data_IF_279634820297
#
_entry.id   IF_279634820297
#
_cell.length_a   1.000
_cell.length_b   1.000
_cell.length_c   1.000
_cell.angle_alpha   90.00
_cell.angle_beta   90.00
_cell.angle_gamma   90.00
#
_symmetry.space_group_name_H-M   'P 1'
#
loop_
_entity.id
_entity.type
_entity.pdbx_description
1 polymer ?
#
# COMPACT_ATOMS: atom_id res chain seq x y z
N UNK A 1 9.78 -12.33 17.46
CA UNK A 1 8.20 -12.91 17.13
C UNK A 1 7.54 -11.91 17.40
N UNK A 2 6.43 -11.73 16.59
CA UNK A 2 5.45 -10.43 16.59
C UNK A 2 3.90 -10.78 17.73
N UNK A 3 4.04 -9.81 17.85
CA UNK A 3 2.22 -9.77 19.20
C UNK A 3 1.15 -9.79 18.18
N UNK A 4 0.33 -9.94 19.06
CA UNK A 4 -1.55 -10.10 18.05
C UNK A 4 -1.77 -9.42 17.45
N UNK A 5 -1.23 -8.03 18.56
CA UNK A 5 -1.28 -6.32 17.46
C UNK A 5 -0.64 -6.51 16.17
N UNK A 6 0.27 -6.47 16.70
CA UNK A 6 1.37 -6.69 15.36
C UNK A 6 0.99 -7.17 14.28
N UNK A 7 0.55 -8.45 14.60
CA UNK A 7 0.16 -9.65 13.57
C UNK A 7 -1.12 -9.10 12.63
N UNK A 8 -2.01 -8.79 13.65
CA UNK A 8 -3.41 -8.12 13.04
C UNK A 8 -2.87 -6.75 12.47
N UNK A 9 -1.73 -5.85 12.90
CA UNK A 9 -1.45 -4.50 11.76
C UNK A 9 -0.84 -4.93 10.52
N UNK A 10 0.02 -6.16 10.35
CA UNK A 10 0.67 -6.81 9.13
C UNK A 10 -0.74 -7.35 8.56
N UNK A 11 -1.51 -8.05 8.99
CA UNK A 11 -2.48 -8.54 8.33
C UNK A 11 -3.55 -7.40 7.99
N UNK A 12 -3.72 -6.34 8.33
CA UNK A 12 -4.39 -5.10 7.75
C UNK A 12 -3.93 -4.57 6.78
N UNK A 13 -2.56 -4.04 6.35
CA UNK A 13 -1.66 -3.75 5.73
C UNK A 13 -1.74 -4.49 4.25
N UNK A 14 -1.33 -5.97 4.58
CA UNK A 14 -1.86 -7.03 3.59
C UNK A 14 -3.62 -6.80 2.95
N UNK A 15 -4.44 -6.68 3.46
CA UNK A 15 -5.81 -6.84 3.30
C UNK A 15 -5.39 -5.07 2.80
N UNK A 16 -5.42 -4.14 2.75
CA UNK A 16 -5.30 -2.92 2.19
C UNK A 16 -4.23 -2.66 0.41
N UNK A 17 -3.23 -3.53 0.60
CA UNK A 17 -2.45 -3.78 -0.44
C UNK A 17 -3.34 -4.56 -1.48
N UNK A 18 -4.07 -5.66 -0.76
CA UNK A 18 -4.75 -6.47 -2.22
C UNK A 18 -6.07 -5.06 -2.18
N UNK A 19 -6.45 -4.74 -1.74
CA UNK A 19 -7.64 -3.72 -2.43
C UNK A 19 -7.11 -2.77 -3.56
N UNK A 20 -5.87 -2.32 -3.15
CA UNK A 20 -4.95 -1.13 -3.99
C UNK A 20 -4.52 -2.01 -5.39
N UNK A 21 -4.42 -3.09 -5.43
CA UNK A 21 -3.58 -4.30 -6.74
C UNK A 21 -5.54 -4.37 -6.99
N UNK A 22 -6.20 -4.54 -6.65
CA UNK A 22 -7.33 -4.92 -7.31
C UNK A 22 -7.90 -3.54 -7.72
N UNK A 23 -7.80 -2.48 -7.39
CA UNK A 23 -8.34 -1.34 -7.96
C UNK A 23 -7.39 -0.99 -9.46
N UNK A 24 -5.71 -1.31 -9.17
CA UNK A 24 -4.81 -1.52 -10.61
C UNK A 24 -5.83 -2.55 -11.86
N UNK A 25 -6.26 -3.35 -11.31
CA UNK A 25 -6.34 -4.15 -12.35
C UNK A 25 -8.14 -3.76 -13.07
N UNK A 26 -8.80 -3.25 -11.96
CA UNK A 26 -9.82 -2.70 -12.77
C UNK A 26 -9.58 -1.47 -13.73
N UNK A 27 -8.41 -0.26 -13.26
CA UNK A 27 -8.28 0.57 -14.03
C UNK A 27 -7.46 0.17 -15.33
N UNK A 28 -6.78 -1.15 -15.54
CA UNK A 28 -6.27 -1.79 -16.82
C UNK A 28 -7.67 -1.76 -17.43
N UNK A 29 -8.08 -2.59 -17.00
CA UNK A 29 -9.58 -3.44 -17.97
C UNK A 29 -10.57 -2.00 -18.22
N UNK A 30 -10.32 -0.92 -17.76
CA UNK A 30 -11.29 0.61 -17.46
C UNK A 30 -13.04 -0.01 -17.32
N UNK A 31 -12.70 -0.90 -16.20
CA UNK A 31 -13.91 -1.41 -15.38
C UNK A 31 -14.33 -0.73 -14.24
N UNK A 32 -13.33 0.62 -13.70
CA UNK A 32 -13.35 1.10 -12.55
C UNK A 32 -14.77 2.08 -12.49
N UNK A 33 -15.35 2.43 -11.26
CA UNK A 33 -16.08 3.32 -10.97
C UNK A 33 -15.50 4.16 -9.84
N UNK A 34 -16.31 5.47 -9.59
CA UNK A 34 -16.06 6.33 -8.75
C UNK A 34 -16.37 6.00 -7.66
N UNK A 35 -17.39 4.62 -6.80
CA UNK A 35 -17.05 3.58 -5.50
C UNK A 35 -15.54 3.16 -5.84
N UNK A 36 -15.37 2.70 -6.51
CA UNK A 36 -14.12 2.24 -7.06
C UNK A 36 -12.66 3.05 -6.32
N UNK A 37 -13.01 4.13 -7.49
CA UNK A 37 -11.85 5.46 -6.60
C UNK A 37 -12.10 5.59 -5.31
N UNK A 38 -13.26 5.59 -4.24
CA UNK A 38 -13.24 6.14 -3.32
C UNK A 38 -12.73 5.12 -2.12
N UNK A 39 -12.81 3.71 -2.74
CA UNK A 39 -12.57 2.80 -2.01
C UNK A 39 -11.05 2.34 -2.00
N UNK A 40 -10.57 2.74 -2.94
CA UNK A 40 -8.87 2.97 -3.42
C UNK A 40 -8.49 3.92 -2.61
N UNK A 41 -9.20 5.17 -3.06
CA UNK A 41 -8.24 6.69 -1.61
C UNK A 41 -8.23 5.82 -0.25
N UNK A 42 -8.99 5.45 -0.13
CA UNK A 42 -9.69 4.84 1.52
C UNK A 42 -8.42 3.85 1.83
N UNK A 43 -7.97 2.69 0.91
CA UNK A 43 -7.22 1.74 1.49
C UNK A 43 -5.71 2.57 0.81
N UNK A 44 -5.75 3.11 0.14
CA UNK A 44 -4.55 3.66 0.17
C UNK A 44 -4.01 4.60 0.85
N UNK A 45 -4.90 6.06 1.88
CA UNK A 45 -4.77 6.17 2.81
C UNK A 45 -4.37 5.32 4.40
N UNK A 46 -5.15 4.67 4.49
CA UNK A 46 -5.10 3.35 5.40
C UNK A 46 -3.73 2.43 4.82
N UNK A 47 -3.47 2.30 4.06
CA UNK A 47 -1.95 1.73 3.91
C UNK A 47 -1.03 2.49 4.26
N UNK A 48 -0.73 3.60 3.60
CA UNK A 48 0.00 4.70 4.07
C UNK A 48 0.44 5.35 5.31
N UNK A 49 -0.79 5.26 6.03
CA UNK A 49 -0.51 5.25 7.70
C UNK A 49 -0.37 4.26 8.62
N UNK A 50 -0.26 3.05 7.83
CA UNK A 50 0.23 1.70 8.47
C UNK A 50 1.92 1.63 8.54
N UNK A 51 2.32 1.83 7.05
CA UNK A 51 3.34 1.47 6.80
C UNK A 51 3.97 2.61 7.03
N UNK A 52 3.74 4.10 7.82
CA UNK A 52 4.40 5.36 8.41
C UNK A 52 4.98 4.77 9.80
N UNK A 53 4.14 3.63 10.26
CA UNK A 53 4.82 3.12 11.78
C UNK A 53 6.01 2.31 11.65
N UNK A 54 7.02 1.65 10.22
CA UNK A 54 7.72 1.00 10.21
C UNK A 54 9.32 2.05 10.27
N UNK A 55 8.78 3.54 9.80
CA UNK A 55 9.46 4.86 9.79
C UNK A 55 9.97 5.38 11.13
N UNK A 56 8.69 5.00 11.89
CA UNK A 56 8.81 5.64 13.33
C UNK A 56 9.78 5.62 14.29
N UNK A 57 10.58 6.20 14.68
CA UNK A 57 11.96 5.47 15.34
C UNK A 57 10.99 4.60 16.75
N UNK A 58 9.88 5.51 17.53
CA UNK A 58 9.28 4.95 18.62
C UNK A 58 7.98 4.50 18.62
N UNK A 59 7.78 3.43 17.17
CA UNK A 59 6.33 3.21 17.57
C UNK A 59 5.70 2.25 18.07
N UNK A 60 7.00 1.47 18.82
CA UNK A 60 6.48 0.49 20.09
C UNK A 60 6.51 -1.03 19.20
N UNK A 61 6.88 -1.08 17.76
CA UNK A 61 6.65 -2.42 16.94
C UNK A 61 7.98 -3.52 16.89
N UNK A 62 7.91 -4.21 16.76
CA UNK A 62 9.08 -5.43 17.57
C UNK A 62 9.89 -5.14 15.52
N UNK A 63 11.08 -5.19 15.73
CA UNK A 63 12.00 -5.20 14.68
C UNK A 63 11.49 -6.28 13.54
N UNK A 64 10.74 -7.80 13.63
CA UNK A 64 10.43 -8.45 12.96
C UNK A 64 8.81 -7.57 11.93
N UNK A 65 8.21 -6.96 13.27
CA UNK A 65 6.77 -6.20 12.61
C UNK A 65 7.02 -4.95 11.51
N UNK A 66 8.63 -4.39 12.13
CA UNK A 66 8.89 -3.43 10.96
C UNK A 66 9.62 -3.79 9.53
N UNK A 67 10.21 -4.97 9.68
CA UNK A 67 10.58 -6.03 8.64
C UNK A 67 9.42 -6.45 7.61
N UNK A 68 8.03 -6.80 8.37
CA UNK A 68 7.07 -7.37 7.25
C UNK A 68 6.39 -5.78 6.72
N UNK A 69 6.20 -5.42 7.43
CA UNK A 69 5.75 -3.66 6.97
C UNK A 69 6.72 -2.66 5.66
N UNK A 70 8.60 -2.70 5.84
CA UNK A 70 8.53 -2.96 4.81
C UNK A 70 8.80 -3.52 3.97
N UNK A 71 8.52 -4.48 3.67
CA UNK A 71 8.26 -5.71 2.92
C UNK A 71 7.28 -5.64 1.99
N UNK A 72 5.50 -5.12 2.41
CA UNK A 72 4.36 -4.71 1.86
C UNK A 72 4.77 -3.53 1.50
N UNK A 73 5.32 -2.48 1.69
CA UNK A 73 6.05 -1.31 1.34
C UNK A 73 6.90 -1.34 0.04
N UNK A 74 7.33 -2.18 -0.17
CA UNK A 74 8.32 -2.37 -1.17
C UNK A 74 7.25 -3.27 -2.10
N UNK A 75 6.24 -3.72 -2.00
CA UNK A 75 5.25 -4.09 -3.06
C UNK A 75 4.00 -3.19 -3.12
N UNK A 76 3.69 -2.86 -2.35
CA UNK A 76 2.84 -1.80 -2.90
C UNK A 76 3.92 -0.49 -3.88
N UNK A 77 5.13 -0.02 -3.99
CA UNK A 77 6.19 0.44 -4.60
C UNK A 77 5.56 -0.25 -5.67
N UNK A 78 6.29 -1.92 -5.91
CA UNK A 78 6.14 -2.17 -6.78
C UNK A 78 4.78 -2.42 -7.80
N UNK A 79 3.94 -2.48 -7.63
CA UNK A 79 2.28 -2.26 -7.77
C UNK A 79 1.93 -1.18 -8.63
N UNK A 80 2.14 -0.06 -7.92
CA UNK A 80 2.08 1.39 -8.43
C UNK A 80 2.70 1.90 -9.49
N UNK A 81 4.27 1.39 -9.43
CA UNK A 81 4.86 1.32 -10.82
C UNK A 81 4.15 0.41 -11.76
N UNK A 82 4.29 -0.95 -11.41
CA UNK A 82 3.75 -1.50 -12.77
C UNK A 82 2.53 -0.89 -13.12
N UNK A 83 1.46 -0.13 -12.37
CA UNK A 83 -0.26 0.37 -12.89
C UNK A 83 0.15 1.53 -13.67
N UNK A 84 1.24 2.57 -13.26
CA UNK A 84 1.76 3.87 -13.70
C UNK A 84 2.32 3.33 -15.29
N UNK A 85 3.04 2.32 -15.57
CA UNK A 85 3.44 1.99 -16.29
C UNK A 85 2.37 1.17 -17.51
N UNK A 86 1.17 0.70 -17.34
CA UNK A 86 0.65 -0.01 -17.56
C UNK A 86 -0.29 1.11 -18.69
N UNK A 87 -0.93 2.56 -17.56
CA UNK A 87 -1.88 3.09 -18.16
C UNK A 87 -1.18 4.24 -18.91
N UNK A 88 -0.06 3.86 -19.08
CA UNK A 88 0.52 5.08 -20.48
C UNK A 88 1.20 6.79 -19.15
N UNK A 89 0.97 6.69 -17.59
CA UNK A 89 1.56 8.11 -17.09
C UNK A 89 2.41 8.05 -16.92
N UNK A 90 3.72 8.71 -18.00
CA UNK A 90 5.00 9.24 -17.56
C UNK A 90 5.09 9.57 -16.14
N UNK A 91 6.52 9.21 -15.31
CA UNK A 91 6.81 9.39 -14.31
C UNK A 91 6.56 10.88 -13.69
N UNK A 92 5.92 11.23 -12.48
CA UNK A 92 5.50 12.37 -12.07
C UNK A 92 7.23 12.90 -11.69
N UNK A 93 7.67 13.68 -12.86
CA UNK A 93 9.07 14.46 -12.63
C UNK A 93 8.78 14.98 -10.53
N UNK A 94 9.67 14.08 -10.06
CA UNK A 94 9.73 14.95 -8.58
C UNK A 94 10.97 15.91 -8.75
N UNK A 95 11.28 17.16 -8.74
CA UNK A 95 11.76 18.08 -8.49
C UNK A 95 12.60 18.99 -9.88
N UNK A 96 12.36 19.71 -9.97
CA UNK A 96 13.21 21.28 -10.03
C UNK A 96 13.29 21.68 -8.83
#
# INVERSE_FOLDING_TARGET
>A
MMTQLETAIVNAAQGLLAAEVRFYLMLKDRADTEEDQRDYDRARGGLTALLALAHQADSGLSAAAVEALHDIEAKEIAATNEAREALGTSPLRVGD
#
